data_IF_101259649069
#
_entry.id   IF_101259649069
#
_cell.length_a   1.000
_cell.length_b   1.000
_cell.length_c   1.000
_cell.angle_alpha   90.00
_cell.angle_beta   90.00
_cell.angle_gamma   90.00
#
_symmetry.space_group_name_H-M   'P 1'
#
loop_
_entity.id
_entity.type
_entity.pdbx_description
1 polymer ?
#
# COMPACT_ATOMS: atom_id res chain seq x y z
N UNK A 1 -9.79 23.79 12.76
CA UNK A 1 -9.03 24.57 11.64
C UNK A 1 -8.02 23.68 10.43
N UNK A 2 -8.21 22.55 10.86
CA UNK A 2 -6.94 21.68 10.16
C UNK A 2 -7.81 20.91 9.35
N UNK A 3 -9.10 20.32 9.58
CA UNK A 3 -10.29 19.34 8.51
C UNK A 3 -10.27 19.99 7.59
N UNK A 4 -10.48 20.66 6.91
CA UNK A 4 -11.07 21.48 5.93
C UNK A 4 -10.38 21.72 4.93
N UNK A 5 -8.92 22.29 5.53
CA UNK A 5 -8.07 22.65 4.89
C UNK A 5 -7.32 21.06 4.50
N UNK A 6 -7.25 20.16 5.06
CA UNK A 6 -6.56 19.10 4.82
C UNK A 6 -7.56 18.39 3.80
N UNK A 7 -8.66 18.70 3.62
CA UNK A 7 -9.36 18.16 2.89
C UNK A 7 -9.38 18.74 1.46
N UNK A 8 -9.58 20.03 1.51
CA UNK A 8 -9.12 21.35 0.34
C UNK A 8 -7.38 21.23 -0.31
N UNK A 9 -6.54 20.55 0.33
CA UNK A 9 -5.27 20.08 0.31
C UNK A 9 -5.49 18.80 -0.57
N UNK A 10 -5.97 17.85 -0.14
CA UNK A 10 -6.39 16.14 -0.55
C UNK A 10 -7.71 16.50 -1.95
N UNK A 11 -8.27 17.86 -1.91
CA UNK A 11 -8.99 17.69 -3.15
C UNK A 11 -7.88 18.26 -4.53
N UNK A 12 -7.51 19.42 -4.07
CA UNK A 12 -6.45 19.50 -4.96
C UNK A 12 -5.74 18.25 -5.48
N UNK A 13 -5.04 17.54 -4.60
CA UNK A 13 -3.92 16.54 -4.64
C UNK A 13 -4.45 15.56 -6.18
N UNK A 14 -5.98 15.37 -5.45
CA UNK A 14 -7.06 14.35 -6.05
C UNK A 14 -6.84 15.30 -7.76
N UNK A 15 -6.81 16.27 -8.01
CA UNK A 15 -7.29 17.23 -9.27
C UNK A 15 -6.04 17.13 -9.92
N UNK A 16 -4.47 17.08 -8.99
CA UNK A 16 -3.40 17.11 -10.00
C UNK A 16 -3.16 15.20 -10.21
N UNK A 17 -3.46 14.82 -9.37
CA UNK A 17 -3.35 12.95 -9.75
C UNK A 17 -4.30 12.28 -10.69
N UNK A 18 -5.29 12.96 -10.80
CA UNK A 18 -6.27 12.92 -11.64
C UNK A 18 -5.55 13.02 -12.61
N UNK A 19 -5.10 11.44 -14.00
CA UNK A 19 -5.08 11.88 -15.04
C UNK A 19 -6.35 12.75 -16.33
N UNK A 20 -5.75 14.14 -16.30
CA UNK A 20 -6.63 14.59 -17.51
C UNK A 20 -6.47 13.36 -18.59
N UNK A 21 -7.52 13.37 -19.66
CA UNK A 21 -6.80 12.64 -20.76
C UNK A 21 -6.06 13.92 -21.53
N UNK A 22 -5.20 14.19 -20.92
CA UNK A 22 -4.32 15.46 -22.33
C UNK A 22 -3.72 14.42 -23.40
N UNK A 23 -4.95 14.12 -24.24
CA UNK A 23 -4.43 14.17 -25.75
C UNK A 23 -3.57 14.91 -26.50
N UNK A 24 -2.82 16.13 -25.39
CA UNK A 24 -2.46 17.20 -25.89
C UNK A 24 -1.04 17.18 -25.47
N UNK A 25 -0.84 16.51 -24.34
CA UNK A 25 0.51 16.24 -23.72
C UNK A 25 1.74 14.99 -24.22
N UNK A 26 1.08 14.03 -24.50
CA UNK A 26 1.72 13.10 -25.49
C UNK A 26 2.08 13.44 -26.90
N UNK A 27 2.38 14.98 -27.15
CA UNK A 27 3.54 15.40 -27.94
C UNK A 27 4.75 16.03 -27.52
N UNK A 28 4.41 15.67 -26.14
CA UNK A 28 6.02 16.85 -25.73
C UNK A 28 7.59 16.04 -25.47
N UNK A 29 7.32 14.70 -25.29
CA UNK A 29 8.57 13.93 -24.87
C UNK A 29 8.04 12.14 -24.39
N UNK A 30 8.46 10.88 -25.41
CA UNK A 30 8.07 10.00 -24.52
C UNK A 30 8.53 9.34 -23.17
N UNK A 31 9.15 10.01 -22.82
CA UNK A 31 9.53 10.25 -20.96
C UNK A 31 8.55 10.63 -20.39
N UNK A 32 7.11 11.28 -20.63
CA UNK A 32 6.24 11.92 -20.33
C UNK A 32 5.37 10.66 -19.94
N UNK A 33 4.95 9.76 -21.08
CA UNK A 33 3.91 9.15 -21.20
C UNK A 33 4.20 7.60 -20.87
N UNK A 34 5.52 7.43 -20.65
CA UNK A 34 6.40 6.39 -19.76
C UNK A 34 5.94 6.90 -18.23
N UNK A 35 6.18 7.63 -17.77
CA UNK A 35 5.75 8.13 -16.43
C UNK A 35 4.23 7.93 -16.09
N UNK A 36 3.71 9.08 -16.91
CA UNK A 36 1.99 7.97 -16.25
C UNK A 36 1.49 7.21 -16.16
N UNK A 37 2.19 5.85 -17.51
CA UNK A 37 1.60 4.76 -17.23
C UNK A 37 2.17 3.91 -16.34
N UNK A 38 3.19 4.14 -15.53
CA UNK A 38 4.13 3.56 -14.79
C UNK A 38 3.50 4.24 -13.27
N UNK A 39 2.69 5.11 -13.28
CA UNK A 39 1.86 5.71 -11.96
C UNK A 39 0.95 5.14 -11.82
N UNK A 40 -0.01 5.10 -13.09
CA UNK A 40 -1.46 4.80 -13.45
C UNK A 40 -0.94 2.87 -12.50
N UNK A 41 -0.42 1.89 -13.22
CA UNK A 41 -0.25 1.02 -12.58
C UNK A 41 0.00 0.69 -10.86
N UNK A 42 1.03 1.65 -10.43
CA UNK A 42 1.49 1.57 -9.57
C UNK A 42 -0.02 2.09 -8.62
N UNK A 43 -0.51 2.87 -9.02
CA UNK A 43 -1.99 3.64 -8.33
C UNK A 43 -3.00 2.23 -8.44
N UNK A 44 -3.17 1.60 -9.20
CA UNK A 44 -4.32 0.38 -9.98
C UNK A 44 -3.83 -0.83 -9.01
N UNK A 45 -2.56 -1.03 -8.36
CA UNK A 45 -1.67 -1.85 -7.82
C UNK A 45 -1.93 -1.61 -6.44
N UNK A 46 -1.58 -0.66 -5.81
CA UNK A 46 -2.01 -0.34 -5.03
C UNK A 46 -3.87 -0.32 -4.23
N UNK A 47 -4.46 0.61 -4.85
CA UNK A 47 -6.01 0.37 -5.09
C UNK A 47 -6.65 -1.01 -4.61
N UNK A 48 -5.78 -2.04 -5.46
CA UNK A 48 -6.44 -3.30 -5.07
C UNK A 48 -6.22 -3.76 -4.14
N UNK A 49 -4.45 -3.56 -3.86
CA UNK A 49 -4.06 -4.35 -2.72
C UNK A 49 -5.04 -3.87 -1.03
N UNK A 50 -5.42 -2.17 -1.36
CA UNK A 50 -5.87 -1.80 -0.28
C UNK A 50 -7.69 -1.95 0.09
N UNK A 51 -7.68 -2.44 -0.98
CA UNK A 51 -9.63 -3.67 -1.09
C UNK A 51 -9.24 -4.74 -0.56
N UNK A 52 -7.95 -5.39 -0.15
CA UNK A 52 -7.66 -6.70 0.03
C UNK A 52 -7.28 -6.59 1.72
N UNK A 53 -6.49 -5.16 1.72
CA UNK A 53 -5.98 -5.05 3.30
C UNK A 53 -7.05 -6.22 4.55
N UNK A 54 -8.04 -5.03 4.67
CA UNK A 54 -9.02 -5.44 6.05
C UNK A 54 -8.82 -7.63 5.81
N UNK A 55 -9.47 -7.81 4.93
CA UNK A 55 -9.62 -9.58 5.04
C UNK A 55 -7.96 -10.23 4.74
N UNK A 56 -7.24 -9.73 4.25
CA UNK A 56 -6.10 -10.37 4.53
C UNK A 56 -5.34 -10.24 6.36
N UNK A 57 -5.81 -8.88 6.86
CA UNK A 57 -5.60 -8.81 8.04
C UNK A 57 -6.34 -9.87 9.16
N UNK A 58 -7.58 -10.07 8.75
CA UNK A 58 -8.23 -10.87 9.34
C UNK A 58 -8.27 -12.30 9.13
N UNK A 59 -7.64 -12.51 7.83
CA UNK A 59 -7.39 -14.20 7.37
C UNK A 59 -5.94 -14.45 8.63
N UNK A 60 -4.95 -13.14 8.51
CA UNK A 60 -3.30 -13.41 9.41
C UNK A 60 -3.81 -13.90 10.83
N UNK A 61 -4.77 -13.20 11.45
CA UNK A 61 -5.27 -13.04 12.89
C UNK A 61 -5.86 -14.51 12.92
N UNK A 62 -6.69 -14.98 12.22
CA UNK A 62 -7.11 -16.38 12.16
C UNK A 62 -6.17 -17.14 12.54
N UNK A 63 -4.99 -17.62 11.39
CA UNK A 63 -4.37 -18.40 11.65
C UNK A 63 -3.26 -18.32 12.54
N UNK A 64 -2.85 -17.30 12.90
CA UNK A 64 -1.56 -17.23 13.92
C UNK A 64 -2.67 -17.11 15.22
N UNK A 65 -4.02 -17.18 15.20
CA UNK A 65 -4.49 -17.24 16.09
C UNK A 65 -4.49 -16.56 17.23
N UNK A 66 -3.97 -15.13 17.14
CA UNK A 66 -3.90 -13.54 17.51
C UNK A 66 -4.91 -13.50 18.45
N UNK A 67 -5.11 -13.02 19.69
CA UNK A 67 -6.10 -12.58 20.30
C UNK A 67 -5.17 -11.15 20.60
N UNK A 68 -6.12 -10.44 20.49
CA UNK A 68 -6.08 -8.94 20.72
C UNK A 68 -5.41 -8.86 22.45
N UNK A 69 -4.76 -7.89 23.00
CA UNK A 69 -4.27 -7.93 24.50
C UNK A 69 -5.63 -7.25 24.32
N UNK A 70 -6.45 -7.22 25.74
CA UNK A 70 -6.93 -6.58 26.51
C UNK A 70 -6.38 -4.56 26.50
N UNK A 71 -7.41 -3.70 26.67
CA UNK A 71 -7.14 -2.12 26.62
C UNK A 71 -6.59 -2.56 28.41
N UNK A 72 -5.59 -1.69 28.85
CA UNK A 72 -5.62 -1.27 30.32
C UNK A 72 -6.88 -0.58 30.79
N UNK A 73 -7.51 -1.98 32.02
CA UNK A 73 -8.82 -0.41 32.59
C UNK A 73 -8.06 0.79 33.19
N UNK A 74 -9.06 1.73 32.82
CA UNK A 74 -8.82 2.57 33.56
C UNK A 74 -7.78 3.83 33.18
N UNK A 75 -7.01 4.07 31.80
CA UNK A 75 -5.75 4.47 31.08
C UNK A 75 -6.56 5.02 30.41
N UNK A 76 -6.59 6.37 29.47
CA UNK A 76 -6.64 6.42 28.34
C UNK A 76 -5.82 5.27 27.27
N UNK A 77 -6.21 4.97 26.18
CA UNK A 77 -5.23 4.32 25.90
C UNK A 77 -3.97 4.79 24.90
N UNK A 78 -2.80 4.81 25.22
CA UNK A 78 -1.84 5.27 25.16
C UNK A 78 -1.38 5.16 24.32
N UNK A 79 -0.70 5.35 22.93
CA UNK A 79 0.45 5.21 22.07
C UNK A 79 0.84 3.80 21.95
N UNK A 80 1.62 3.60 23.14
CA UNK A 80 2.11 2.85 23.70
C UNK A 80 1.72 1.29 23.70
N UNK A 81 0.50 1.50 24.08
CA UNK A 81 -0.44 0.48 24.02
C UNK A 81 -0.37 -0.14 22.65
N UNK A 82 -1.18 0.58 21.59
CA UNK A 82 -0.84 -0.01 19.95
C UNK A 82 0.37 -0.29 19.56
N UNK A 83 1.48 0.07 20.17
CA UNK A 83 3.05 0.00 19.96
C UNK A 83 2.83 -1.59 20.07
N UNK A 84 2.84 -1.91 21.51
CA UNK A 84 2.99 -3.47 21.85
C UNK A 84 1.82 -3.81 21.55
N UNK A 85 0.81 -3.72 21.17
CA UNK A 85 0.22 -5.03 20.24
C UNK A 85 0.08 -5.26 19.14
N UNK A 86 0.97 -4.06 18.28
CA UNK A 86 1.51 -4.52 17.11
C UNK A 86 2.59 -5.40 17.38
N UNK A 87 3.21 -5.29 18.36
CA UNK A 87 4.83 -5.94 18.42
C UNK A 87 4.66 -7.35 18.67
N UNK A 88 3.37 -7.72 19.25
CA UNK A 88 3.05 -9.09 19.55
C UNK A 88 2.07 -9.58 18.38
N UNK A 89 1.61 -8.99 17.97
CA UNK A 89 1.39 -9.50 16.63
C UNK A 89 2.04 -9.94 15.63
N UNK A 90 3.28 -8.78 15.85
CA UNK A 90 4.58 -9.49 14.37
C UNK A 90 5.35 -10.27 15.26
N UNK A 91 5.66 -10.32 16.39
CA UNK A 91 6.26 -11.27 17.20
C UNK A 91 5.45 -12.71 16.99
N UNK A 92 4.29 -13.13 17.23
CA UNK A 92 3.71 -14.19 16.67
C UNK A 92 3.61 -14.73 15.53
N UNK A 93 3.81 -13.49 14.48
CA UNK A 93 3.52 -14.17 12.97
C UNK A 93 4.98 -14.49 12.60
N UNK A 94 5.73 -13.85 13.08
CA UNK A 94 7.46 -13.82 12.97
C UNK A 94 7.90 -15.21 12.98
N UNK A 95 7.87 -15.24 14.66
CA UNK A 95 8.58 -16.41 15.12
C UNK A 95 7.74 -17.38 15.57
N UNK A 96 6.01 -17.44 15.63
CA UNK A 96 5.71 -18.63 16.54
C UNK A 96 4.74 -19.37 15.54
N UNK A 97 4.38 -18.38 14.60
CA UNK A 97 2.98 -18.87 12.98
C UNK A 97 3.93 -18.27 11.54
N UNK A 98 5.44 -18.46 11.41
CA UNK A 98 5.48 -18.32 10.49
C UNK A 98 4.75 -18.81 8.91
N UNK A 99 4.18 -19.44 9.05
CA UNK A 99 3.60 -20.26 7.66
C UNK A 99 2.69 -19.18 7.40
N UNK A 100 1.69 -18.80 8.57
CA UNK A 100 0.80 -17.93 8.10
C UNK A 100 1.46 -16.78 8.12
N UNK A 101 2.25 -16.07 7.79
CA UNK A 101 3.19 -15.01 7.26
C UNK A 101 3.05 -15.35 5.88
N UNK A 102 4.07 -16.55 5.71
CA UNK A 102 4.52 -17.26 4.11
C UNK A 102 3.69 -17.21 3.07
N UNK A 103 2.19 -17.96 3.80
CA UNK A 103 0.71 -18.01 3.15
C UNK A 103 0.31 -16.50 2.27
N UNK A 104 0.36 -15.69 3.76
CA UNK A 104 -0.17 -14.57 3.09
C UNK A 104 0.95 -13.25 2.32
N UNK A 105 2.39 -13.81 2.13
CA UNK A 105 3.73 -12.81 1.38
C UNK A 105 3.12 -13.79 0.10
N UNK A 106 3.21 -14.83 -0.29
CA UNK A 106 2.17 -15.98 -1.34
C UNK A 106 1.21 -15.77 -2.08
N UNK A 107 0.32 -14.83 -1.27
CA UNK A 107 -0.87 -14.05 -1.52
C UNK A 107 -0.67 -13.11 -2.19
N UNK A 108 0.18 -12.12 -1.91
CA UNK A 108 0.46 -11.07 -2.11
C UNK A 108 1.33 -10.64 -3.03
N UNK A 109 2.28 -11.77 -3.23
CA UNK A 109 3.36 -12.15 -4.37
C UNK A 109 2.27 -12.37 -5.53
N UNK A 110 1.33 -13.40 -5.69
CA UNK A 110 0.74 -13.94 -6.98
C UNK A 110 -0.30 -12.58 -7.06
N UNK A 111 -0.87 -11.53 -6.31
CA UNK A 111 -1.70 -10.26 -6.54
C UNK A 111 -0.75 -9.51 -7.22
N UNK A 112 0.87 -9.42 -6.91
CA UNK A 112 1.68 -8.37 -7.05
C UNK A 112 2.09 -8.74 -8.51
N UNK A 113 2.72 -10.02 -8.65
CA UNK A 113 2.96 -10.43 -10.12
C UNK A 113 2.70 -9.66 -11.28
N UNK A 114 0.97 -9.78 -12.18
CA UNK A 114 0.74 -9.48 -12.84
C UNK A 114 1.13 -7.74 -13.05
N UNK A 115 1.03 -6.98 -12.06
CA UNK A 115 1.50 -5.86 -12.14
C UNK A 115 3.36 -5.34 -12.12
N UNK A 116 4.30 -6.39 -11.57
CA UNK A 116 5.30 -5.99 -11.66
C UNK A 116 5.83 -6.51 -13.18
N UNK A 117 5.28 -7.46 -13.87
CA UNK A 117 5.66 -8.22 -15.01
C UNK A 117 5.01 -6.36 -16.11
N UNK A 118 3.81 -6.01 -15.37
CA UNK A 118 3.39 -5.00 -16.42
C UNK A 118 4.86 -3.79 -16.15
N UNK A 119 5.16 -3.68 -15.04
CA UNK A 119 6.28 -2.22 -14.61
C UNK A 119 6.92 -2.54 -15.55
N UNK A 120 7.90 -4.50 -15.62
CA UNK A 120 8.81 -4.51 -16.40
C UNK A 120 8.81 -4.16 -17.96
N UNK A 121 7.78 -4.40 -18.34
CA UNK A 121 7.20 -4.49 -19.78
C UNK A 121 7.48 -3.42 -20.24
N UNK A 122 6.65 -2.51 -19.71
CA UNK A 122 6.65 -0.60 -19.75
C UNK A 122 8.13 -0.02 -19.19
N UNK A 123 9.12 -0.51 -19.18
CA UNK A 123 10.49 -0.09 -18.58
C UNK A 123 10.47 0.76 -17.37
N UNK A 124 9.22 0.64 -16.07
CA UNK A 124 9.37 1.60 -15.13
C UNK A 124 10.35 1.91 -14.07
N UNK A 125 11.21 1.07 -14.26
CA UNK A 125 12.49 0.67 -13.82
C UNK A 125 14.05 0.86 -14.16
N UNK A 126 13.86 1.47 -15.50
CA UNK A 126 15.35 1.40 -16.33
C UNK A 126 16.28 2.32 -15.74
N UNK A 127 17.42 1.72 -15.74
CA UNK A 127 18.25 2.20 -14.92
C UNK A 127 18.70 3.66 -15.21
N UNK A 128 18.35 4.17 -16.33
CA UNK A 128 18.61 5.68 -16.76
C UNK A 128 17.38 6.70 -16.20
N UNK A 129 16.76 6.03 -15.31
CA UNK A 129 15.31 7.43 -14.81
C UNK A 129 15.91 7.42 -13.66
N UNK A 130 17.02 7.34 -13.06
CA UNK A 130 17.93 7.93 -11.55
C UNK A 130 18.06 9.23 -11.71
N UNK A 131 17.41 10.11 -11.38
CA UNK A 131 17.37 11.40 -11.20
C UNK A 131 18.43 11.53 -10.08
N UNK A 132 19.84 12.01 -10.87
CA UNK A 132 21.16 12.36 -10.19
C UNK A 132 21.00 13.63 -9.60
#
# INVERSE_FOLDING_TARGET
>A
MSLTKAIFLLSLFAVFLTPRETEAQATIKDEWSKLSKCTQVAIETFSNLANKVVPTVYELMKCSRFVSLDPPIGKRRKVTWYLKVVYEFFKRIVFDEPKCLHDLLNKIAKEIKPYAEQIGGLGCLDDDDFII
#
